data_IF_466580911532
#
_entry.id   IF_466580911532
#
_cell.length_a   1.000
_cell.length_b   1.000
_cell.length_c   1.000
_cell.angle_alpha   90.00
_cell.angle_beta   90.00
_cell.angle_gamma   90.00
#
_symmetry.space_group_name_H-M   'P 1'
#
loop_
_entity.id
_entity.type
_entity.pdbx_description
1 polymer ?
#
# COMPACT_ATOMS: atom_id res chain seq x y z
N UNK A 1 25.50 53.01 35.78
CA UNK A 1 25.94 51.48 34.64
C UNK A 1 26.18 50.30 35.66
N UNK A 2 27.22 49.99 36.83
CA UNK A 2 26.95 48.48 37.22
C UNK A 2 25.48 47.56 37.55
N UNK A 3 24.85 48.23 38.17
CA UNK A 3 23.36 47.76 38.57
C UNK A 3 22.77 47.22 37.50
N UNK A 4 22.60 47.79 36.64
CA UNK A 4 21.95 48.10 35.28
C UNK A 4 22.53 46.57 34.27
N UNK A 5 23.58 46.63 34.42
CA UNK A 5 24.57 45.54 33.67
C UNK A 5 24.34 44.48 34.32
N UNK A 6 24.16 44.21 35.90
CA UNK A 6 23.73 43.30 36.41
C UNK A 6 22.78 42.67 36.31
N UNK A 7 21.78 43.48 35.92
CA UNK A 7 19.99 42.96 35.57
C UNK A 7 20.23 42.62 34.21
N UNK A 8 20.74 43.13 33.86
CA UNK A 8 20.80 42.81 32.10
C UNK A 8 21.28 41.02 31.92
N UNK A 9 22.55 40.98 32.92
CA UNK A 9 23.13 39.96 32.80
C UNK A 9 22.41 38.72 33.84
N UNK A 10 21.53 38.95 34.58
CA UNK A 10 20.61 38.16 35.19
C UNK A 10 19.37 37.08 34.55
N UNK A 11 19.41 38.92 33.63
CA UNK A 11 17.61 38.43 32.85
C UNK A 11 18.39 37.45 31.55
N UNK A 12 19.28 37.28 31.23
CA UNK A 12 20.11 36.72 29.86
C UNK A 12 20.44 35.52 30.76
N UNK A 13 21.00 35.33 31.63
CA UNK A 13 20.89 34.05 32.15
C UNK A 13 19.63 33.40 32.52
N UNK A 14 18.60 33.98 33.23
CA UNK A 14 17.04 33.05 33.40
C UNK A 14 16.61 32.83 31.92
N UNK A 15 16.39 34.01 30.97
CA UNK A 15 15.82 33.12 29.75
C UNK A 15 16.74 32.16 29.22
N UNK A 16 17.70 32.07 29.27
CA UNK A 16 18.61 30.96 28.27
C UNK A 16 18.67 30.29 29.14
N UNK A 17 18.50 30.07 30.60
CA UNK A 17 18.11 28.68 31.55
C UNK A 17 16.61 27.71 31.10
N UNK A 18 15.90 29.14 31.59
CA UNK A 18 14.31 28.25 30.66
C UNK A 18 14.14 27.86 29.51
N UNK A 19 14.87 28.90 28.32
CA UNK A 19 14.95 28.09 26.95
C UNK A 19 15.91 26.69 27.18
N UNK A 20 16.31 26.48 27.73
CA UNK A 20 17.32 25.07 27.79
C UNK A 20 16.65 24.02 28.66
N UNK A 21 15.85 24.43 29.70
CA UNK A 21 15.08 23.61 30.15
C UNK A 21 13.56 23.43 29.15
N UNK A 22 13.06 24.19 28.53
CA UNK A 22 11.92 24.01 27.47
C UNK A 22 12.79 23.00 26.81
N UNK A 23 13.92 23.20 26.28
CA UNK A 23 14.02 22.14 24.99
C UNK A 23 14.49 20.80 25.47
N UNK A 24 14.70 20.69 26.60
CA UNK A 24 14.85 19.69 27.38
C UNK A 24 13.58 18.89 27.94
N UNK A 25 12.80 19.88 28.44
CA UNK A 25 11.31 18.92 28.16
C UNK A 25 10.73 18.86 27.06
N UNK A 26 10.70 19.62 25.97
CA UNK A 26 10.67 19.51 24.39
C UNK A 26 11.67 18.45 23.83
N UNK A 27 12.56 17.99 24.17
CA UNK A 27 13.33 16.77 23.70
C UNK A 27 12.33 15.57 24.26
N UNK A 28 11.15 15.03 24.51
CA UNK A 28 10.20 14.29 24.45
C UNK A 28 10.44 13.76 22.38
N UNK A 29 11.29 12.80 22.28
CA UNK A 29 11.58 12.19 20.59
C UNK A 29 10.57 11.34 20.61
N UNK A 30 9.06 11.99 21.34
CA UNK A 30 7.88 11.21 20.77
C UNK A 30 6.66 11.21 19.49
N UNK A 31 7.98 11.82 18.70
CA UNK A 31 7.23 12.04 17.61
C UNK A 31 6.69 11.00 16.62
N UNK A 32 7.81 10.05 16.78
CA UNK A 32 7.90 8.46 16.13
C UNK A 32 6.83 7.63 16.40
N UNK A 33 6.19 7.49 15.56
CA UNK A 33 4.88 6.43 16.02
C UNK A 33 5.29 5.35 16.88
N UNK A 34 4.91 5.11 18.12
CA UNK A 34 5.72 4.06 18.69
C UNK A 34 4.82 2.39 17.88
N UNK A 35 5.72 1.81 17.20
CA UNK A 35 5.08 1.26 16.40
C UNK A 35 5.51 0.99 15.03
N UNK A 36 6.66 1.95 14.78
CA UNK A 36 7.53 1.84 13.16
C UNK A 36 8.62 1.03 13.48
N UNK A 37 9.09 0.11 12.64
CA UNK A 37 10.45 -0.34 12.65
C UNK A 37 10.39 -0.42 11.36
N UNK A 38 11.93 -0.32 11.02
CA UNK A 38 12.42 -0.51 9.17
C UNK A 38 13.51 -1.94 9.96
N UNK A 39 13.39 -2.60 8.79
CA UNK A 39 14.02 -3.75 8.21
C UNK A 39 14.66 -3.73 7.32
N UNK A 40 15.90 -4.44 6.96
CA UNK A 40 16.70 -4.82 5.82
C UNK A 40 16.65 -6.13 5.52
N UNK A 41 16.76 -6.79 4.37
CA UNK A 41 16.97 -8.28 3.82
C UNK A 41 17.31 -8.25 2.49
N UNK A 42 18.33 -9.03 2.58
CA UNK A 42 19.23 -9.03 1.50
C UNK A 42 18.26 -10.34 0.56
N UNK A 43 17.24 -10.14 -0.58
CA UNK A 43 16.64 -11.20 -1.42
C UNK A 43 17.41 -11.73 -2.32
N UNK A 44 17.81 -13.43 -2.64
CA UNK A 44 18.66 -14.09 -3.44
C UNK A 44 18.08 -13.80 -4.52
N UNK A 45 16.28 -13.76 -4.61
CA UNK A 45 15.38 -13.58 -6.16
C UNK A 45 15.74 -12.59 -6.71
N UNK A 46 15.89 -11.32 -5.99
CA UNK A 46 16.39 -10.27 -6.89
C UNK A 46 17.45 -10.08 -7.06
N UNK A 47 18.48 -10.72 -6.19
CA UNK A 47 20.26 -10.12 -6.10
C UNK A 47 20.03 -8.78 -5.40
N UNK A 48 19.43 -8.35 -4.90
CA UNK A 48 19.52 -6.95 -3.97
C UNK A 48 19.20 -6.95 -2.57
N UNK A 49 19.72 -5.88 -2.07
CA UNK A 49 18.84 -5.56 -0.38
C UNK A 49 17.63 -4.72 -0.38
N UNK A 50 16.53 -5.06 0.14
CA UNK A 50 15.30 -4.42 0.04
C UNK A 50 14.79 -4.21 1.53
N UNK A 51 14.87 -2.42 1.75
CA UNK A 51 14.07 -2.44 2.44
C UNK A 51 12.51 -2.39 2.94
N UNK A 52 11.95 -2.16 4.42
CA UNK A 52 10.87 -2.21 4.56
C UNK A 52 10.43 -2.12 5.68
N UNK A 53 9.53 -1.28 5.93
CA UNK A 53 9.00 -0.52 6.52
C UNK A 53 7.60 -0.81 7.17
N UNK A 54 7.76 -1.02 8.60
CA UNK A 54 6.38 -2.08 9.10
C UNK A 54 5.74 -0.83 10.56
N UNK A 55 4.57 -0.72 9.75
CA UNK A 55 3.52 -0.22 11.16
C UNK A 55 2.97 -1.35 11.53
N UNK A 56 3.07 -1.40 12.87
CA UNK A 56 2.52 -1.96 14.15
C UNK A 56 1.04 -1.83 14.48
N UNK A 57 0.41 -2.40 14.40
CA UNK A 57 -0.75 -1.66 15.38
C UNK A 57 -0.86 -0.92 16.16
N UNK A 58 -1.82 -0.25 17.00
CA UNK A 58 -1.16 0.32 18.78
C UNK A 58 -2.00 -0.94 19.02
N UNK A 59 -0.93 -0.81 20.24
CA UNK A 59 -1.11 -2.25 21.46
C UNK A 59 -0.84 -3.59 20.75
N UNK A 60 -0.23 -3.11 20.02
CA UNK A 60 0.76 -4.42 19.19
C UNK A 60 0.44 -5.58 20.58
N UNK A 61 -0.02 -6.60 20.22
CA UNK A 61 0.46 -7.35 21.39
C UNK A 61 0.90 -8.76 20.24
N UNK A 62 1.96 -9.75 20.88
CA UNK A 62 2.59 -10.93 20.30
C UNK A 62 1.74 -12.04 20.31
N UNK A 63 0.70 -12.17 21.08
CA UNK A 63 -0.23 -13.16 21.29
C UNK A 63 -1.04 -13.29 20.70
N UNK A 64 -1.80 -11.89 20.06
CA UNK A 64 -2.57 -12.11 18.78
C UNK A 64 -2.27 -12.45 17.34
N UNK A 65 -3.39 -12.60 16.72
CA UNK A 65 -3.10 -12.73 15.08
C UNK A 65 -3.49 -11.82 14.55
N UNK A 66 -2.94 -11.30 13.50
CA UNK A 66 -3.17 -9.70 13.01
C UNK A 66 -3.17 -10.02 11.23
N UNK A 67 -3.99 -9.59 10.55
CA UNK A 67 -3.64 -9.65 8.57
C UNK A 67 -2.34 -8.49 8.47
N UNK A 68 -1.78 -8.98 7.43
CA UNK A 68 -0.76 -8.43 6.97
C UNK A 68 -1.38 -7.06 5.62
N UNK A 69 -1.28 -6.17 5.19
CA UNK A 69 -1.13 -5.08 4.31
C UNK A 69 0.05 -4.85 3.85
N UNK A 70 0.19 -5.40 2.46
CA UNK A 70 1.51 -4.95 1.74
C UNK A 70 1.10 -3.79 1.19
N UNK A 71 2.49 -2.82 0.72
CA UNK A 71 2.03 -1.59 0.88
C UNK A 71 3.19 -1.13 0.01
N UNK A 72 2.78 -1.11 -1.80
CA UNK A 72 4.08 -1.29 -2.72
C UNK A 72 4.17 0.38 -2.91
N UNK A 73 5.31 1.04 -3.56
CA UNK A 73 5.88 2.16 -3.44
C UNK A 73 6.09 2.57 -1.68
N UNK A 74 6.23 2.01 -0.77
CA UNK A 74 6.48 2.18 0.41
C UNK A 74 7.92 3.42 1.06
N UNK A 75 7.62 3.96 1.46
CA UNK A 75 8.02 5.72 2.03
C UNK A 75 6.99 6.55 1.78
N UNK A 76 6.14 6.01 0.74
CA UNK A 76 5.48 7.24 0.13
C UNK A 76 4.19 6.90 0.17
N UNK A 77 3.33 5.91 0.04
CA UNK A 77 2.24 5.26 0.48
C UNK A 77 1.74 4.48 1.78
N UNK A 78 2.38 3.82 2.24
CA UNK A 78 2.60 3.56 3.58
C UNK A 78 2.06 4.10 4.68
N UNK A 79 2.87 4.98 5.13
CA UNK A 79 2.21 6.42 6.58
C UNK A 79 0.94 6.59 5.94
N UNK A 80 0.66 7.02 5.15
CA UNK A 80 -1.29 7.29 5.07
C UNK A 80 -2.27 6.16 5.33
N UNK A 81 -1.88 4.57 4.10
CA UNK A 81 -2.79 3.70 4.93
C UNK A 81 -2.65 3.17 6.11
N UNK A 82 -1.19 3.13 6.79
CA UNK A 82 -1.13 3.14 8.45
C UNK A 82 -1.75 4.00 9.40
N UNK A 83 -1.67 5.01 9.55
CA UNK A 83 -2.79 5.94 9.64
C UNK A 83 -4.44 5.89 9.42
N UNK A 84 -4.82 5.47 8.49
CA UNK A 84 -6.33 4.82 8.00
C UNK A 84 -6.58 3.62 9.31
N UNK A 85 -5.62 2.41 8.88
CA UNK A 85 -6.00 1.76 9.82
C UNK A 85 -6.24 1.53 11.15
N UNK A 86 -4.80 2.20 11.54
CA UNK A 86 -5.15 3.02 12.69
C UNK A 86 -6.54 3.57 13.60
N UNK A 87 -6.62 4.63 12.55
CA UNK A 87 -7.89 4.98 13.24
C UNK A 87 -8.92 4.35 12.73
N UNK A 88 -9.53 3.69 11.75
CA UNK A 88 -10.83 2.68 11.50
C UNK A 88 -10.64 1.65 12.67
N UNK A 89 -9.79 0.87 13.36
CA UNK A 89 -9.13 -0.48 13.50
C UNK A 89 -9.89 0.32 15.19
N UNK A 90 -9.07 1.20 15.77
CA UNK A 90 -9.46 1.94 16.77
C UNK A 90 -10.95 2.18 17.17
N UNK A 91 -11.62 2.89 16.07
CA UNK A 91 -12.97 3.14 16.31
C UNK A 91 -13.76 1.56 15.74
N UNK A 92 -13.55 0.79 15.93
CA UNK A 92 -13.79 -1.18 15.85
C UNK A 92 -14.58 -0.98 14.32
N UNK A 93 -14.23 -0.46 13.05
CA UNK A 93 -14.22 -0.74 11.98
C UNK A 93 -13.72 -1.33 11.08
N UNK A 94 -12.30 -1.96 11.58
CA UNK A 94 -11.53 -2.43 10.61
C UNK A 94 -10.56 -3.43 11.77
N UNK A 95 -10.58 -4.67 11.34
CA UNK A 95 -9.46 -5.55 12.37
C UNK A 95 -7.85 -4.61 12.09
N UNK A 96 -7.61 -4.47 13.34
CA UNK A 96 -5.76 -4.09 13.73
C UNK A 96 -4.99 -5.04 12.85
N UNK A 97 -4.18 -4.32 11.88
CA UNK A 97 -3.77 -4.86 11.03
C UNK A 97 -2.35 -4.32 10.88
N UNK A 98 -1.49 -5.23 10.45
CA UNK A 98 0.23 -4.85 10.03
C UNK A 98 0.33 -4.36 9.29
N UNK A 99 0.75 -3.01 8.58
CA UNK A 99 1.09 -2.61 7.48
C UNK A 99 3.23 -2.57 7.32
N UNK A 100 2.75 -3.35 5.87
CA UNK A 100 4.30 -3.69 5.51
C UNK A 100 4.47 -2.78 4.63
N UNK A 101 5.27 -1.78 4.14
CA UNK A 101 5.64 -0.59 3.30
C UNK A 101 6.69 -1.47 2.42
N UNK A 102 6.78 -1.74 1.28
CA UNK A 102 7.81 -1.70 0.05
C UNK A 102 8.58 -0.99 -0.41
N UNK A 103 9.39 -0.55 0.47
CA UNK A 103 9.68 1.14 -0.88
C UNK A 103 10.84 0.36 -1.92
N UNK A 104 10.72 1.09 -3.32
CA UNK A 104 11.45 0.69 -4.50
C UNK A 104 13.08 1.44 -3.95
N UNK A 105 14.31 0.74 -4.65
CA UNK A 105 14.95 0.87 -4.27
C UNK A 105 15.99 1.82 -5.61
N UNK A 106 15.37 2.16 -6.66
CA UNK A 106 15.12 3.06 -7.77
C UNK A 106 13.84 2.91 -8.35
N UNK A 107 13.64 4.35 -9.56
CA UNK A 107 13.16 4.29 -10.32
C UNK A 107 12.84 3.20 -11.57
N UNK A 108 13.52 3.05 -11.93
CA UNK A 108 13.89 1.64 -12.79
C UNK A 108 13.92 0.12 -12.21
N UNK A 109 14.12 -0.27 -10.97
CA UNK A 109 13.31 -1.06 -10.04
C UNK A 109 12.26 -0.97 -10.08
N UNK A 110 11.20 0.29 -9.90
CA UNK A 110 9.86 0.00 -9.79
C UNK A 110 9.29 -0.21 -10.85
N UNK A 111 9.99 0.40 -12.06
CA UNK A 111 9.16 0.02 -13.57
C UNK A 111 9.60 -1.46 -13.69
N UNK A 112 10.84 -2.10 -13.63
CA UNK A 112 10.93 -3.35 -13.56
C UNK A 112 10.01 -4.11 -12.78
N UNK A 113 9.94 -4.01 -11.70
CA UNK A 113 9.58 -5.34 -10.63
C UNK A 113 7.63 -5.06 -10.41
N UNK A 114 6.90 -3.39 -11.01
CA UNK A 114 5.73 -3.50 -11.10
C UNK A 114 5.16 -3.54 -12.25
N UNK A 115 6.12 -4.08 -13.37
CA UNK A 115 5.49 -3.99 -14.79
C UNK A 115 5.24 -5.59 -14.99
N UNK A 116 3.66 -5.97 -15.11
CA UNK A 116 3.90 -7.72 -15.83
C UNK A 116 5.04 -8.07 -16.84
N UNK A 117 5.38 -9.24 -16.88
CA UNK A 117 6.27 -9.80 -17.91
C UNK A 117 6.01 -9.77 -19.39
N UNK A 118 4.68 -9.54 -19.60
CA UNK A 118 4.39 -9.50 -20.72
C UNK A 118 3.89 -7.86 -21.43
N UNK A 119 4.37 -6.89 -20.48
CA UNK A 119 4.40 -5.71 -20.78
C UNK A 119 5.52 -4.87 -20.42
N UNK A 120 5.60 -3.33 -21.77
CA UNK A 120 6.59 -3.12 -21.73
C UNK A 120 7.19 -1.70 -20.43
N UNK A 121 8.47 -1.53 -20.09
CA UNK A 121 8.75 -0.62 -18.86
C UNK A 121 7.80 0.88 -19.24
N UNK A 122 8.55 1.04 -20.48
CA UNK A 122 8.08 2.21 -21.17
C UNK A 122 6.71 1.54 -22.28
N UNK A 123 6.39 2.93 -22.02
CA UNK A 123 4.36 1.93 -22.75
C UNK A 123 5.19 2.51 -24.77
N UNK A 124 5.63 3.55 -24.75
CA UNK A 124 5.97 4.94 -26.10
C UNK A 124 7.17 4.34 -26.97
N UNK A 125 7.55 2.81 -26.24
CA UNK A 125 8.85 2.75 -26.88
C UNK A 125 8.12 0.78 -27.18
N UNK A 126 8.74 0.64 -27.79
CA UNK A 126 8.72 -0.50 -28.80
C UNK A 126 9.49 -1.71 -28.35
N UNK A 127 10.76 -1.53 -28.70
CA UNK A 127 11.30 -2.35 -28.25
C UNK A 127 12.42 -2.18 -26.71
N UNK A 128 11.35 -1.32 -26.15
CA UNK A 128 11.63 -1.38 -24.46
C UNK A 128 11.33 -2.86 -23.56
N UNK A 129 12.19 -3.05 -22.60
CA UNK A 129 12.21 -4.42 -21.80
C UNK A 129 11.14 -4.35 -21.12
N UNK A 130 10.70 -5.98 -21.63
CA UNK A 130 9.27 -6.14 -20.29
C UNK A 130 9.81 -5.87 -18.84
N UNK A 131 8.32 -6.00 -18.52
CA UNK A 131 8.60 -5.95 -16.64
C UNK A 131 8.70 -7.46 -16.12
N UNK A 132 9.08 -7.50 -14.97
CA UNK A 132 9.62 -8.49 -14.02
C UNK A 132 8.64 -8.91 -12.55
N UNK A 133 7.63 -8.57 -12.96
CA UNK A 133 6.57 -8.91 -11.71
C UNK A 133 6.65 -10.30 -11.24
N UNK A 134 6.50 -11.00 -12.29
CA UNK A 134 6.93 -12.25 -12.00
C UNK A 134 7.98 -12.95 -10.77
N UNK A 135 9.34 -12.28 -10.91
CA UNK A 135 10.42 -12.26 -10.00
C UNK A 135 9.85 -11.67 -8.80
N UNK A 136 9.30 -10.75 -8.59
CA UNK A 136 9.28 -9.63 -7.67
C UNK A 136 7.79 -11.14 -6.88
N UNK A 137 6.66 -11.36 -7.60
CA UNK A 137 5.95 -12.36 -6.50
C UNK A 137 6.60 -13.27 -6.15
N UNK A 138 7.50 -13.90 -6.89
CA UNK A 138 8.36 -15.09 -6.35
C UNK A 138 9.34 -14.84 -5.18
N UNK A 139 9.81 -13.27 -4.83
CA UNK A 139 10.26 -12.24 -3.69
C UNK A 139 9.86 -12.23 -2.45
N UNK A 140 7.97 -11.86 -3.25
CA UNK A 140 7.15 -11.70 -2.10
C UNK A 140 6.39 -12.93 -1.33
N UNK A 141 6.22 -13.90 -1.87
CA UNK A 141 6.13 -15.30 -1.21
C UNK A 141 7.22 -16.06 -1.07
N UNK A 142 8.53 -16.32 -1.64
CA UNK A 142 9.30 -17.29 -0.88
C UNK A 142 10.38 -16.40 0.00
N UNK A 143 10.33 -15.09 0.08
CA UNK A 143 11.25 -14.38 0.90
C UNK A 143 10.55 -13.36 1.86
N UNK A 144 9.38 -12.76 1.37
CA UNK A 144 8.63 -11.77 2.13
C UNK A 144 8.24 -11.85 2.82
N UNK A 145 7.13 -13.16 2.92
CA UNK A 145 6.23 -12.89 3.53
C UNK A 145 6.84 -13.88 4.56
N UNK A 146 7.44 -15.22 4.41
CA UNK A 146 8.22 -15.78 5.68
C UNK A 146 8.89 -14.93 6.67
N UNK A 147 9.91 -14.12 6.28
CA UNK A 147 10.09 -13.09 6.83
C UNK A 147 9.36 -12.23 7.84
N UNK A 148 8.31 -11.89 7.65
CA UNK A 148 7.55 -11.04 8.01
C UNK A 148 6.61 -11.58 9.12
N UNK A 149 6.16 -13.02 8.54
CA UNK A 149 5.39 -13.90 9.20
C UNK A 149 6.16 -14.59 10.26
N UNK A 150 7.65 -14.62 10.62
CA UNK A 150 8.42 -15.27 11.60
C UNK A 150 9.06 -14.27 12.53
N UNK A 151 8.76 -12.98 11.95
CA UNK A 151 9.12 -11.79 13.04
C UNK A 151 7.68 -11.32 13.75
N UNK A 152 6.61 -11.09 13.06
CA UNK A 152 5.69 -10.77 14.03
C UNK A 152 4.18 -12.06 13.74
N UNK A 153 3.64 -11.48 14.73
CA UNK A 153 2.13 -12.67 14.59
C UNK A 153 1.23 -12.43 13.99
N UNK A 154 1.27 -12.67 12.97
CA UNK A 154 0.09 -13.01 11.94
C UNK A 154 -0.59 -14.08 11.61
N UNK A 155 -1.72 -14.13 10.86
CA UNK A 155 -3.07 -14.76 10.55
C UNK A 155 -2.73 -15.61 9.36
N UNK A 156 -1.65 -15.16 8.47
CA UNK A 156 -1.33 -15.30 7.04
C UNK A 156 -2.56 -14.94 6.28
N UNK A 157 -3.68 -13.97 6.77
CA UNK A 157 -4.85 -12.93 5.81
C UNK A 157 -3.50 -11.89 5.49
N UNK A 158 -3.41 -11.91 3.76
CA UNK A 158 -2.73 -10.80 2.97
C UNK A 158 -3.26 -10.02 2.31
N UNK A 159 -3.13 -8.89 2.30
CA UNK A 159 -3.72 -7.63 1.51
C UNK A 159 -2.73 -7.14 0.88
N UNK A 160 -3.16 -6.54 -0.43
CA UNK A 160 -1.64 -5.62 -0.95
C UNK A 160 -2.31 -4.25 -1.61
N UNK A 161 -1.67 -3.27 -1.10
CA UNK A 161 -2.21 -2.27 -2.46
C UNK A 161 -1.03 -1.33 -3.14
N UNK A 162 -1.24 -1.16 -4.52
CA UNK A 162 -0.78 -0.46 -5.39
C UNK A 162 -1.15 0.92 -5.88
N UNK A 163 -0.37 2.03 -6.14
CA UNK A 163 -0.77 3.00 -6.80
C UNK A 163 -0.17 3.12 -8.44
N UNK A 164 -0.80 3.90 -9.19
CA UNK A 164 -0.36 4.35 -10.51
C UNK A 164 0.38 2.75 -10.79
N UNK A 165 1.43 2.60 -11.20
CA UNK A 165 1.96 1.02 -11.84
C UNK A 165 1.81 0.29 -10.94
N UNK A 166 2.00 0.02 -9.96
CA UNK A 166 1.90 -0.80 -8.26
C UNK A 166 0.61 -1.46 -8.79
N UNK A 167 -0.67 -0.79 -9.07
CA UNK A 167 -1.87 -0.88 -9.50
C UNK A 167 -2.17 -2.47 -10.43
N UNK A 168 -0.85 -2.34 -11.49
CA UNK A 168 -0.75 -3.37 -12.78
C UNK A 168 -0.02 -4.36 -11.78
N UNK A 169 1.13 -4.45 -10.80
CA UNK A 169 1.72 -5.76 -10.12
C UNK A 169 0.35 -5.68 -9.31
N UNK A 170 -0.40 -5.84 -8.59
CA UNK A 170 -1.47 -5.85 -7.86
C UNK A 170 -2.58 -6.53 -8.69
N UNK A 171 -3.00 -6.41 -10.04
CA UNK A 171 -3.78 -7.37 -10.30
C UNK A 171 -3.32 -8.24 -11.68
N UNK A 172 -1.53 -8.36 -11.53
CA UNK A 172 -0.92 -9.54 -12.49
C UNK A 172 -1.10 -10.55 -10.82
N UNK A 173 -0.89 -10.27 -9.71
CA UNK A 173 -0.92 -10.90 -9.02
C UNK A 173 -2.17 -11.73 -8.90
N UNK A 174 -3.54 -11.01 -8.98
CA UNK A 174 -4.31 -12.19 -9.66
C UNK A 174 -4.69 -13.05 -10.65
N UNK A 175 -4.14 -12.94 -11.42
CA UNK A 175 -3.94 -13.69 -12.86
C UNK A 175 -2.95 -14.85 -12.47
N UNK A 176 -1.65 -14.59 -11.38
CA UNK A 176 -0.61 -15.41 -11.73
C UNK A 176 -0.84 -16.19 -10.15
N UNK A 177 -1.31 -16.00 -9.08
CA UNK A 177 -1.31 -16.29 -8.03
C UNK A 177 -2.17 -15.64 -7.18
N UNK A 178 -3.66 -16.28 -7.66
CA UNK A 178 -5.15 -15.45 -7.16
C UNK A 178 -5.33 -15.64 -5.60
N UNK A 179 -4.60 -16.64 -5.07
CA UNK A 179 -5.13 -16.88 -3.42
C UNK A 179 -3.75 -16.29 -2.75
N UNK A 180 -3.11 -15.42 -3.18
CA UNK A 180 -1.88 -14.63 -2.63
C UNK A 180 -2.23 -13.92 -1.70
N UNK A 181 -3.12 -13.45 -2.23
CA UNK A 181 -3.92 -11.84 -1.44
C UNK A 181 -5.36 -12.23 -1.41
N UNK A 182 -6.15 -12.04 0.04
CA UNK A 182 -7.76 -12.14 0.06
C UNK A 182 -8.00 -10.86 -0.12
N UNK A 183 -7.14 -9.73 -0.23
CA UNK A 183 -8.04 -8.41 -0.57
C UNK A 183 -7.08 -7.28 -1.34
N UNK A 184 -7.46 -6.97 -2.12
CA UNK A 184 -6.63 -5.98 -3.50
C UNK A 184 -7.20 -4.86 -3.45
N UNK A 185 -6.00 -3.63 -3.40
CA UNK A 185 -6.62 -2.22 -3.65
C UNK A 185 -5.83 -1.66 -4.89
N UNK A 186 -6.52 -0.85 -5.93
CA UNK A 186 -5.37 -0.60 -6.83
C UNK A 186 -5.76 0.78 -7.14
N UNK A 187 -4.80 1.86 -6.95
CA UNK A 187 -4.76 3.45 -7.02
C UNK A 187 -4.60 3.90 -8.44
N UNK A 188 -5.27 4.86 -9.31
CA UNK A 188 -4.93 5.09 -10.18
C UNK A 188 -4.22 4.29 -11.30
N UNK A 189 -4.90 3.21 -11.45
CA UNK A 189 -3.75 2.27 -12.45
C UNK A 189 -4.01 2.24 -13.97
N UNK A 190 -2.83 2.14 -14.33
CA UNK A 190 -2.68 2.51 -15.85
C UNK A 190 -3.39 0.92 -16.50
N UNK A 191 -4.51 1.03 -16.48
CA UNK A 191 -5.29 -0.36 -17.31
C UNK A 191 -4.71 0.04 -18.76
N UNK A 192 -5.28 1.09 -19.42
CA UNK A 192 -4.91 1.62 -20.65
C UNK A 192 -3.75 1.34 -21.66
N UNK A 193 -2.97 1.06 -20.41
CA UNK A 193 -1.52 0.64 -21.72
C UNK A 193 -1.20 -0.38 -22.22
N UNK A 194 -0.76 -0.31 -23.43
CA UNK A 194 -0.57 -1.29 -24.55
C UNK A 194 -1.77 -1.71 -24.97
N UNK A 195 -2.61 -0.79 -25.59
CA UNK A 195 -4.14 -1.04 -26.00
C UNK A 195 -4.69 -2.10 -24.66
N UNK A 196 -4.55 -1.84 -23.64
CA UNK A 196 -5.54 -2.37 -22.46
C UNK A 196 -5.01 -3.94 -22.33
N UNK A 197 -3.81 -4.26 -22.34
CA UNK A 197 -3.76 -5.31 -23.18
C UNK A 197 -3.55 -6.17 -21.06
N UNK A 198 -3.83 -5.83 -20.27
CA UNK A 198 -4.25 -5.92 -18.97
C UNK A 198 -5.61 -6.27 -18.79
N UNK A 199 -5.88 -5.61 -19.24
CA UNK A 199 -7.45 -5.88 -19.47
C UNK A 199 -8.07 -6.88 -19.89
N UNK A 200 -7.51 -7.19 -21.13
CA UNK A 200 -7.38 -8.61 -21.92
C UNK A 200 -7.51 -9.63 -21.11
N UNK A 201 -6.10 -9.54 -20.24
CA UNK A 201 -6.02 -10.65 -19.72
C UNK A 201 -6.67 -11.30 -18.55
N UNK A 202 -7.34 -10.21 -17.51
CA UNK A 202 -8.16 -9.70 -16.94
C UNK A 202 -9.17 -10.82 -17.69
N UNK A 203 -9.78 -10.27 -18.56
CA UNK A 203 -11.22 -11.00 -19.17
C UNK A 203 -10.87 -12.67 -19.48
N UNK A 204 -9.71 -12.65 -20.10
CA UNK A 204 -9.42 -13.86 -20.47
C UNK A 204 -8.93 -15.30 -19.50
N UNK A 205 -8.62 -14.42 -18.11
CA UNK A 205 -8.70 -15.11 -16.91
C UNK A 205 -10.00 -15.31 -16.45
N UNK A 206 -11.05 -14.70 -16.42
CA UNK A 206 -12.31 -14.90 -15.45
C UNK A 206 -12.71 -15.48 -16.50
N UNK A 207 -13.14 -15.38 -17.35
CA UNK A 207 -13.88 -16.91 -18.34
C UNK A 207 -13.51 -18.69 -17.82
N UNK A 208 -12.34 -18.42 -17.33
CA UNK A 208 -12.12 -19.64 -17.02
C UNK A 208 -12.38 -20.16 -15.07
N UNK A 209 -12.84 -19.11 -14.88
CA UNK A 209 -12.76 -19.26 -13.05
C UNK A 209 -14.51 -19.09 -12.94
N UNK A 210 -14.84 -20.02 -12.24
CA UNK A 210 -16.32 -20.87 -11.74
C UNK A 210 -15.90 -19.87 -10.12
N UNK A 211 -15.41 -20.05 -9.18
CA UNK A 211 -14.79 -19.30 -7.95
C UNK A 211 -13.61 -18.82 -7.94
N UNK A 212 -13.75 -17.64 -7.61
CA UNK A 212 -12.58 -16.61 -7.26
C UNK A 212 -12.89 -16.10 -5.51
N UNK A 213 -12.27 -16.41 -4.68
CA UNK A 213 -12.41 -15.77 -3.72
C UNK A 213 -11.92 -14.49 -3.20
N UNK A 214 -12.06 -13.57 -3.85
CA UNK A 214 -11.22 -12.76 -3.01
C UNK A 214 -11.67 -11.08 -3.16
N UNK A 215 -11.55 -9.87 -2.42
CA UNK A 215 -11.77 -8.57 -2.49
C UNK A 215 -11.37 -8.10 -3.46
N UNK A 216 -11.56 -7.00 -4.36
CA UNK A 216 -10.97 -5.98 -4.83
C UNK A 216 -11.38 -4.55 -4.79
N UNK A 217 -10.82 -3.61 -4.63
CA UNK A 217 -11.27 -1.95 -4.54
C UNK A 217 -10.71 -1.58 -5.87
N UNK A 218 -11.16 -0.56 -6.66
CA UNK A 218 -10.20 0.20 -7.56
C UNK A 218 -10.96 1.24 -7.46
N UNK A 219 -10.02 2.34 -7.61
CA UNK A 219 -10.12 3.65 -7.74
C UNK A 219 -9.62 4.71 -9.08
N UNK A 220 -9.98 5.89 -9.11
CA UNK A 220 -9.47 6.74 -10.27
C UNK A 220 -9.70 8.21 -9.49
N UNK A 221 -8.95 9.12 -9.47
CA UNK A 221 -9.87 10.58 -9.48
C UNK A 221 -10.48 11.46 -10.57
N UNK A 222 -11.26 12.15 -10.76
CA UNK A 222 -12.50 12.73 -11.40
C UNK A 222 -11.64 13.32 -12.35
N UNK A 223 -10.82 14.33 -11.65
CA UNK A 223 -9.42 15.03 -12.68
C UNK A 223 -8.41 14.56 -12.75
N UNK A 224 -8.46 13.07 -13.08
CA UNK A 224 -7.44 12.53 -13.97
C UNK A 224 -7.77 12.42 -15.42
N UNK A 225 -6.43 11.95 -16.08
CA UNK A 225 -6.76 11.65 -17.55
C UNK A 225 -7.70 10.72 -17.92
N UNK A 226 -8.32 11.08 -19.39
CA UNK A 226 -8.84 10.32 -19.61
C UNK A 226 -8.57 8.45 -20.03
N UNK A 227 -7.32 8.95 -20.22
CA UNK A 227 -6.75 7.37 -20.10
C UNK A 227 -7.04 6.79 -18.91
N UNK A 228 -6.64 7.23 -17.78
CA UNK A 228 -6.64 6.40 -16.51
C UNK A 228 -7.97 6.24 -16.07
N UNK A 229 -9.18 7.06 -16.21
CA UNK A 229 -10.56 6.99 -16.19
C UNK A 229 -11.40 6.18 -17.08
N UNK A 230 -10.90 5.64 -18.22
CA UNK A 230 -11.57 4.92 -19.42
C UNK A 230 -10.69 3.36 -19.02
N UNK A 231 -9.17 3.62 -18.70
CA UNK A 231 -8.96 2.50 -18.13
C UNK A 231 -9.66 1.51 -17.13
N UNK A 232 -10.04 2.11 -15.88
CA UNK A 232 -10.88 2.26 -14.82
C UNK A 232 -12.13 1.41 -15.23
N UNK A 233 -12.79 2.13 -16.14
CA UNK A 233 -14.01 1.79 -16.55
C UNK A 233 -13.68 0.29 -17.31
N UNK A 234 -13.58 0.14 -18.32
CA UNK A 234 -12.63 -0.75 -19.04
C UNK A 234 -13.04 -2.14 -17.68
N UNK A 235 -11.53 -2.17 -17.15
CA UNK A 235 -11.34 -2.99 -16.17
C UNK A 235 -12.57 -3.62 -15.19
N UNK A 236 -13.23 -2.37 -15.07
CA UNK A 236 -14.43 -2.27 -13.74
C UNK A 236 -15.34 -3.20 -15.11
N UNK A 237 -16.27 -2.95 -15.87
CA UNK A 237 -16.46 -3.64 -16.67
C UNK A 237 -16.23 -4.92 -16.97
N UNK A 238 -15.00 -5.16 -17.33
CA UNK A 238 -14.64 -6.92 -16.97
C UNK A 238 -15.05 -7.30 -15.74
N UNK A 239 -15.00 -7.16 -14.70
CA UNK A 239 -15.52 -7.55 -13.44
C UNK A 239 -16.72 -8.31 -13.61
N UNK A 240 -17.31 -7.19 -14.05
CA UNK A 240 -19.11 -7.61 -13.81
C UNK A 240 -19.49 -8.16 -14.84
N UNK A 241 -19.07 -8.34 -16.34
CA UNK A 241 -19.79 -9.59 -17.17
C UNK A 241 -20.28 -10.66 -16.56
N UNK A 242 -19.28 -11.44 -15.76
CA UNK A 242 -19.54 -12.86 -15.76
C UNK A 242 -18.34 -12.92 -14.21
N UNK A 243 -18.87 -12.24 -13.19
CA UNK A 243 -18.16 -12.77 -12.15
C UNK A 243 -18.05 -13.59 -11.25
N UNK A 244 -16.75 -14.43 -11.02
CA UNK A 244 -17.23 -15.62 -10.45
C UNK A 244 -17.30 -15.59 -9.25
N UNK A 245 -18.20 -17.05 -8.66
CA UNK A 245 -18.65 -17.06 -7.19
C UNK A 245 -17.00 -16.88 -5.91
N UNK A 246 -17.76 -16.03 -5.23
CA UNK A 246 -16.94 -15.14 -4.14
C UNK A 246 -15.85 -14.13 -4.38
N UNK A 247 -15.93 -13.41 -6.23
CA UNK A 247 -15.50 -12.53 -6.00
C UNK A 247 -16.21 -11.28 -5.78
N UNK A 248 -15.68 -10.38 -5.09
CA UNK A 248 -15.82 -9.15 -4.72
C UNK A 248 -14.90 -7.75 -5.43
N UNK A 249 -16.01 -7.04 -6.08
CA UNK A 249 -15.43 -5.65 -6.36
C UNK A 249 -16.19 -4.43 -6.16
N UNK A 250 -15.67 -3.52 -5.80
CA UNK A 250 -15.84 -2.13 -5.60
C UNK A 250 -15.08 -1.31 -6.51
N UNK A 251 -15.65 -0.09 -7.08
CA UNK A 251 -15.15 0.42 -7.63
C UNK A 251 -14.91 2.18 -7.54
N UNK A 252 -14.14 3.01 -7.87
CA UNK A 252 -15.19 4.45 -7.47
C UNK A 252 -14.41 5.49 -8.16
N UNK A 253 -14.41 6.69 -8.74
CA UNK A 253 -13.87 7.97 -8.92
C UNK A 253 -14.05 8.97 -7.70
N UNK A 254 -12.80 9.47 -7.75
CA UNK A 254 -12.50 10.20 -6.22
C UNK A 254 -12.99 11.69 -6.22
N UNK A 255 -13.85 12.08 -5.87
CA UNK A 255 -14.22 13.90 -6.25
C UNK A 255 -12.89 14.79 -5.93
N UNK A 256 -13.03 15.52 -6.98
CA UNK A 256 -11.51 16.47 -7.01
C UNK A 256 -10.23 15.91 -7.16
N UNK A 257 -9.86 14.68 -6.86
CA UNK A 257 -9.08 13.89 -6.86
C UNK A 257 -7.95 14.09 -8.48
N UNK A 258 -7.10 14.03 -8.36
CA UNK A 258 -6.03 13.70 -9.26
C UNK A 258 -5.09 12.67 -9.08
N UNK A 259 -4.23 12.26 -10.02
CA UNK A 259 -3.16 11.12 -9.95
C UNK A 259 -2.41 10.82 -9.11
N UNK A 260 -1.94 11.73 -8.20
CA UNK A 260 -0.93 12.12 -6.88
C UNK A 260 -1.47 12.01 -5.49
N UNK A 261 -2.87 12.29 -5.55
CA UNK A 261 -3.87 12.83 -4.19
C UNK A 261 -4.28 11.51 -4.09
N UNK A 262 -5.03 10.52 -5.32
CA UNK A 262 -6.31 9.75 -5.56
C UNK A 262 -5.87 8.57 -4.57
N UNK A 263 -4.79 7.64 -4.14
CA UNK A 263 -4.89 7.09 -3.33
C UNK A 263 -4.44 7.14 -1.93
N UNK A 264 -4.50 8.29 -1.44
CA UNK A 264 -3.82 9.23 0.03
C UNK A 264 -5.35 9.56 0.30
N UNK A 265 -6.78 9.89 -0.82
CA UNK A 265 -8.07 10.22 -0.05
C UNK A 265 -8.83 8.74 -0.41
N UNK A 266 -8.61 7.95 -1.33
CA UNK A 266 -9.31 6.65 -1.54
C UNK A 266 -9.71 5.55 -0.80
N UNK A 267 -7.92 5.38 0.12
CA UNK A 267 -8.16 4.45 0.93
C UNK A 267 -8.72 4.36 1.53
N UNK A 268 -9.27 5.25 2.33
CA UNK A 268 -9.64 5.46 3.79
C UNK A 268 -11.78 4.53 2.48
N UNK A 269 -11.93 5.00 1.45
CA UNK A 269 -13.45 4.35 1.44
C UNK A 269 -13.14 2.86 0.69
N UNK A 270 -11.63 1.86 0.41
CA UNK A 270 -11.41 0.85 -0.03
C UNK A 270 -11.10 0.01 1.32
N UNK A 271 -10.66 0.76 2.82
CA UNK A 271 -10.49 0.31 3.91
C UNK A 271 -12.16 -0.30 4.25
N UNK A 272 -13.07 1.03 4.29
CA UNK A 272 -14.58 0.78 4.51
C UNK A 272 -14.99 -0.23 3.63
N UNK A 273 -14.84 -0.26 2.61
CA UNK A 273 -15.49 -1.47 2.03
C UNK A 273 -15.32 -2.98 2.52
N UNK A 274 -14.02 -3.04 2.55
CA UNK A 274 -13.27 -4.49 3.02
C UNK A 274 -13.64 -4.57 4.05
N UNK A 275 -14.01 -3.70 5.17
CA UNK A 275 -14.69 -3.80 6.42
C UNK A 275 -15.87 -4.39 6.31
N UNK A 276 -16.78 -3.97 5.42
CA UNK A 276 -17.98 -4.32 5.34
C UNK A 276 -18.20 -5.95 4.46
N UNK A 277 -17.22 -6.17 3.72
CA UNK A 277 -17.06 -7.48 3.18
C UNK A 277 -16.77 -8.42 4.10
N UNK A 278 -15.83 -7.99 4.95
CA UNK A 278 -15.11 -9.20 6.26
C UNK A 278 -16.55 -9.28 7.53
N UNK A 279 -17.57 -8.18 7.45
CA UNK A 279 -18.61 -8.54 8.21
C UNK A 279 -20.11 -9.36 7.80
N UNK A 280 -19.75 -9.36 6.28
CA UNK A 280 -20.61 -10.82 5.30
C UNK A 280 -19.95 -11.93 5.34
N UNK A 281 -18.37 -12.14 5.49
CA UNK A 281 -18.08 -13.33 5.98
C UNK A 281 -18.37 -14.19 7.02
N UNK A 282 -18.50 -13.49 8.71
CA UNK A 282 -18.94 -13.72 9.79
C UNK A 282 -20.34 -14.02 10.21
N UNK A 283 -21.00 -14.12 8.79
CA UNK A 283 -22.57 -13.80 9.03
C UNK A 283 -22.74 -15.63 8.23
N UNK A 284 -21.91 -16.25 7.81
CA UNK A 284 -22.08 -17.40 7.52
C UNK A 284 -21.21 -18.70 8.53
#
# INVERSE_FOLDING_TARGET
>A
MKRILTFVIVITITSFLSIVVFCSLTDDDSSSLKGVAHAKKFSKILGEERELIIHLPRDYDSTKKYPVMYVLDGGSQDNHIANKFDILSTAGYTPKTIIVGIPNMSAENRERNLTPPYMRLNNDDKDSELGEADKFIVFMESELFPFIENAYSTNHTRLISGNSRGGLFVMYSLLYKSDMFQARFCFSTPFWRQNNILVSKVTDFLKSQDTLKTFIYMSAGENETENIRSGLYKMVKTFKEKPPVGLEVYSGYTPNAIHHNNAEISSSIGIAKWSEYLKTLNKK
#
